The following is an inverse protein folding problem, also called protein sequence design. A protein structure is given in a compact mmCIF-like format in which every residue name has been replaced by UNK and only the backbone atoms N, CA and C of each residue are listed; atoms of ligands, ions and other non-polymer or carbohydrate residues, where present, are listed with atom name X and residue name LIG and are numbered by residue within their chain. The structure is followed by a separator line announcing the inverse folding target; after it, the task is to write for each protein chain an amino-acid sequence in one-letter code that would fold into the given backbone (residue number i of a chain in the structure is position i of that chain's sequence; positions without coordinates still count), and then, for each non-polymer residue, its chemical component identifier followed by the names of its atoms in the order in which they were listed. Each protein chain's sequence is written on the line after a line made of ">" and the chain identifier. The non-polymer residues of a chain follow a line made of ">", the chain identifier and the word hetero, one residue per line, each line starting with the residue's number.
data_IF_167546502090
#
_entry.id   IF_167546502090
#
_cell.length_a   1.000
_cell.length_b   1.000
_cell.length_c   1.000
_cell.angle_alpha   90.00
_cell.angle_beta   90.00
_cell.angle_gamma   90.00
#
_symmetry.space_group_name_H-M   'P 1'
#
loop_
_entity.id
_entity.type
_entity.pdbx_description
1 polymer ?
#
# COMPACT_ATOMS: atom_id res chain seq x y z
N UNK A 1 20.95 44.65 -2.44
CA UNK A 1 20.54 43.47 -3.08
C UNK A 1 21.03 41.95 -2.21
N UNK A 2 22.36 42.22 -1.43
CA UNK A 2 22.24 40.49 -1.16
C UNK A 2 21.68 40.11 -0.11
N UNK A 3 20.13 40.46 0.54
CA UNK A 3 19.06 40.09 1.41
C UNK A 3 18.48 39.40 0.50
N UNK A 4 18.22 40.05 -0.80
CA UNK A 4 17.07 39.06 -1.83
C UNK A 4 17.21 37.67 -1.94
N UNK A 5 18.44 37.53 -2.06
CA UNK A 5 18.79 36.07 -2.33
C UNK A 5 18.84 34.77 -1.05
N UNK A 6 19.09 35.67 -0.06
CA UNK A 6 19.06 34.77 1.19
C UNK A 6 17.61 34.83 1.47
N UNK A 7 17.12 35.26 1.53
CA UNK A 7 15.10 35.23 1.63
C UNK A 7 14.73 33.73 0.79
N UNK A 8 15.17 33.93 -0.60
CA UNK A 8 14.68 32.80 -1.67
C UNK A 8 15.69 31.35 -1.77
N UNK A 9 16.89 31.37 -1.14
CA UNK A 9 17.69 30.55 -0.46
C UNK A 9 17.00 29.39 0.33
N UNK A 10 16.44 30.42 1.75
CA UNK A 10 15.57 29.80 2.98
C UNK A 10 14.17 29.11 2.30
N UNK A 11 13.35 29.61 1.48
CA UNK A 11 12.19 28.90 0.73
C UNK A 11 12.64 27.73 0.27
N UNK A 12 13.65 27.70 -0.60
CA UNK A 12 13.66 26.15 -1.57
C UNK A 12 14.56 25.34 -0.57
N UNK A 13 15.56 25.38 0.28
CA UNK A 13 15.56 24.46 1.69
C UNK A 13 14.70 23.98 2.70
N UNK A 14 13.49 24.70 2.21
CA UNK A 14 12.30 24.46 3.29
C UNK A 14 11.71 23.46 2.53
N UNK A 15 11.61 24.10 1.36
CA UNK A 15 11.02 22.84 -0.16
C UNK A 15 11.04 21.65 -0.24
N UNK A 16 12.77 21.80 -0.29
CA UNK A 16 13.42 20.32 -0.30
C UNK A 16 13.36 19.70 0.80
N UNK A 17 13.32 20.24 1.80
CA UNK A 17 13.83 19.28 3.40
C UNK A 17 11.86 18.11 3.04
N UNK A 18 10.61 19.26 2.77
CA UNK A 18 9.58 18.72 2.75
C UNK A 18 9.47 17.44 2.01
N UNK A 19 9.78 17.96 0.65
CA UNK A 19 10.03 16.28 -0.48
C UNK A 19 10.46 15.66 -0.22
N UNK A 20 11.93 15.79 0.68
CA UNK A 20 12.59 14.37 0.99
C UNK A 20 12.24 13.61 2.25
N UNK A 21 11.35 14.48 2.98
CA UNK A 21 11.01 13.99 3.90
C UNK A 21 9.52 12.90 3.32
N UNK A 22 8.77 13.70 2.31
CA UNK A 22 8.03 12.68 1.65
C UNK A 22 8.12 11.42 0.70
N UNK A 23 9.83 11.92 0.66
CA UNK A 23 10.13 10.35 -0.27
C UNK A 23 10.66 9.93 0.33
N UNK A 24 10.94 10.05 1.52
CA UNK A 24 11.69 8.94 2.88
C UNK A 24 10.77 7.80 3.65
N UNK A 25 9.51 9.05 3.67
CA UNK A 25 8.39 8.56 4.74
C UNK A 25 7.64 7.70 3.81
N UNK A 26 7.53 7.66 2.24
CA UNK A 26 6.73 7.34 1.38
C UNK A 26 7.13 6.19 0.77
N UNK A 27 7.31 4.90 1.53
CA UNK A 27 7.25 3.97 1.28
C UNK A 27 5.93 3.03 0.76
N UNK A 28 5.74 3.42 -0.25
CA UNK A 28 4.42 2.51 -0.78
C UNK A 28 4.30 1.05 -0.22
N UNK A 29 4.35 0.83 1.04
CA UNK A 29 3.94 -0.41 1.80
C UNK A 29 2.99 -1.03 0.37
N UNK A 30 3.46 -1.79 -0.57
CA UNK A 30 2.07 -2.48 -1.51
C UNK A 30 1.18 -3.14 -0.19
N UNK A 31 0.55 -2.98 0.21
CA UNK A 31 -0.02 -3.97 1.06
C UNK A 31 -0.99 -4.52 -0.20
N UNK A 32 0.10 -5.88 -0.38
CA UNK A 32 -0.94 -6.73 -1.43
C UNK A 32 -2.06 -6.88 -0.36
N UNK A 33 -3.50 -6.78 -1.19
CA UNK A 33 -4.98 -6.66 -1.14
C UNK A 33 -5.44 -7.66 -1.47
N UNK A 34 -4.82 -8.67 0.28
CA UNK A 34 -5.97 -9.72 0.18
C UNK A 34 -6.96 -9.87 0.57
N UNK A 35 -8.28 -10.71 0.00
CA UNK A 35 -9.22 -11.18 0.60
C UNK A 35 -9.91 -12.62 1.05
N UNK A 36 -10.24 -12.54 2.53
CA UNK A 36 -10.49 -14.28 2.79
C UNK A 36 -12.04 -14.26 2.14
N UNK A 37 -11.85 -15.43 1.74
CA UNK A 37 -12.73 -16.08 0.99
C UNK A 37 -13.42 -17.24 1.37
N UNK A 38 -14.86 -17.26 1.72
CA UNK A 38 -15.70 -18.51 2.31
C UNK A 38 -16.43 -19.06 1.12
N UNK A 39 -15.68 -20.67 1.21
CA UNK A 39 -16.98 -21.61 0.28
C UNK A 39 -17.64 -22.61 0.88
N UNK A 40 -18.81 -22.22 1.05
CA UNK A 40 -19.98 -23.62 1.54
C UNK A 40 -20.24 -24.36 0.53
N UNK A 41 -20.46 -25.60 0.67
CA UNK A 41 -20.12 -26.90 0.15
C UNK A 41 -21.73 -27.77 0.42
N UNK A 42 -21.95 -28.58 -0.63
CA UNK A 42 -23.05 -29.58 0.17
C UNK A 42 -22.02 -30.83 0.66
N UNK A 43 -22.04 -31.62 1.85
CA UNK A 43 -21.43 -32.40 2.00
C UNK A 43 -22.34 -33.78 1.73
N UNK A 44 -23.03 -34.33 0.51
CA UNK A 44 -23.24 -35.56 -0.34
C UNK A 44 -22.36 -35.84 -0.75
N UNK A 45 -21.39 -35.40 -1.33
CA UNK A 45 -19.63 -35.97 -1.81
C UNK A 45 -18.71 -35.82 -1.14
N UNK A 46 -17.86 -35.86 -1.78
CA UNK A 46 -16.10 -35.62 -0.82
C UNK A 46 -16.31 -34.32 -0.66
N UNK A 47 -17.48 -33.29 -0.07
CA UNK A 47 -16.74 -32.16 0.74
C UNK A 47 -17.08 -32.30 2.00
N UNK A 48 -16.03 -31.74 2.75
CA UNK A 48 -16.24 -31.46 4.38
C UNK A 48 -16.96 -30.56 4.86
N UNK A 49 -17.33 -29.60 3.99
CA UNK A 49 -18.31 -28.65 4.14
C UNK A 49 -17.90 -27.01 4.04
N UNK A 50 -17.41 -26.55 4.60
CA UNK A 50 -16.77 -25.10 4.69
C UNK A 50 -15.49 -24.87 4.49
N UNK A 51 -15.12 -24.01 3.27
CA UNK A 51 -13.47 -24.08 2.94
C UNK A 51 -13.04 -22.61 3.09
N UNK A 52 -11.93 -22.25 3.56
CA UNK A 52 -11.44 -20.60 3.64
C UNK A 52 -10.09 -20.71 2.46
N UNK A 53 -10.09 -19.43 1.78
CA UNK A 53 -8.54 -19.24 1.78
C UNK A 53 -8.58 -18.05 1.10
N UNK A 54 -7.22 -17.43 1.38
CA UNK A 54 -6.93 -16.00 1.06
C UNK A 54 -6.82 -15.60 -0.58
N UNK A 55 -7.38 -14.84 -1.16
CA UNK A 55 -7.35 -14.44 -2.24
C UNK A 55 -6.66 -13.01 -2.70
N UNK A 56 -5.62 -13.18 -3.37
CA UNK A 56 -5.04 -11.99 -3.89
C UNK A 56 -6.09 -10.78 -4.79
N UNK A 57 -6.62 -10.00 -4.76
CA UNK A 57 -7.57 -8.84 -5.12
C UNK A 57 -6.56 -8.38 -6.86
N UNK A 58 -5.53 -8.37 -6.68
CA UNK A 58 -4.56 -8.03 -7.51
C UNK A 58 -4.58 -9.15 -8.83
N UNK A 59 -4.62 -10.42 -8.54
CA UNK A 59 -4.32 -11.16 -9.71
C UNK A 59 -5.35 -12.47 -9.21
N UNK A 60 -6.21 -12.39 -8.69
CA UNK A 60 -7.61 -13.36 -8.50
C UNK A 60 -7.31 -14.21 -8.46
N UNK A 61 -5.97 -14.49 -7.77
CA UNK A 61 -5.58 -16.37 -7.00
C UNK A 61 -5.29 -16.50 -6.21
N UNK A 62 -5.65 -18.02 -5.40
CA UNK A 62 -4.92 -18.36 -3.80
C UNK A 62 -3.73 -17.93 -3.61
N UNK A 63 -3.63 -17.34 -2.57
CA UNK A 63 -2.28 -17.37 -1.94
C UNK A 63 -1.65 -18.27 -1.05
#
# INVERSE_FOLDING_TARGET
>A
MLWSHVLECRRWIGLLSVLSALSLGGSPMQAEETARVYVGTYTTGDSEGVYSFELSLESGKPT
#
